data_IF_411166813018
#
_entry.id   IF_411166813018
#
_cell.length_a   1.000
_cell.length_b   1.000
_cell.length_c   1.000
_cell.angle_alpha   90.00
_cell.angle_beta   90.00
_cell.angle_gamma   90.00
#
_symmetry.space_group_name_H-M   'P 1'
#
loop_
_entity.id
_entity.type
_entity.pdbx_description
1 polymer ?
#
# COMPACT_ATOMS: atom_id res chain seq x y z
N UNK A 1 -8.52 8.40 -20.12
CA UNK A 1 -8.64 6.91 -19.75
C UNK A 1 -9.65 6.70 -21.00
N UNK A 2 -9.41 5.13 -21.17
CA UNK A 2 -10.66 4.28 -22.54
C UNK A 2 -11.00 3.21 -21.30
N UNK A 3 -12.38 2.97 -21.25
CA UNK A 3 -13.19 2.01 -20.53
C UNK A 3 -12.73 0.73 -21.77
N UNK A 4 -12.31 -0.56 -21.09
CA UNK A 4 -12.34 -1.58 -21.54
C UNK A 4 -13.60 -2.69 -21.12
N UNK A 5 -13.90 -2.46 -19.81
CA UNK A 5 -14.63 -3.63 -19.20
C UNK A 5 -15.04 -2.65 -18.20
N UNK A 6 -16.17 -3.13 -17.17
CA UNK A 6 -16.22 -2.52 -15.83
C UNK A 6 -15.21 -2.23 -15.21
N UNK A 7 -13.97 -3.19 -15.30
CA UNK A 7 -12.94 -3.35 -13.82
C UNK A 7 -11.52 -2.66 -14.97
N UNK A 8 -11.71 -2.85 -16.36
CA UNK A 8 -10.50 -2.89 -17.04
C UNK A 8 -10.64 -1.46 -17.69
N UNK A 9 -9.39 -1.04 -17.98
CA UNK A 9 -9.29 0.49 -18.06
C UNK A 9 -7.53 0.45 -19.20
N UNK A 10 -7.94 1.31 -19.78
CA UNK A 10 -6.31 1.69 -20.69
C UNK A 10 -6.07 3.55 -20.64
N UNK A 11 -5.17 3.56 -19.76
CA UNK A 11 -4.46 5.14 -19.41
C UNK A 11 -3.21 4.85 -20.29
N UNK A 12 -3.51 6.66 -21.09
CA UNK A 12 -2.00 6.45 -21.91
C UNK A 12 -1.60 7.72 -21.16
N UNK A 13 -0.15 7.61 -21.23
CA UNK A 13 0.62 8.51 -20.35
C UNK A 13 2.12 8.30 -21.02
N UNK A 14 2.83 9.76 -21.63
CA UNK A 14 3.46 9.98 -22.81
C UNK A 14 3.76 8.94 -23.61
N UNK A 15 2.68 8.80 -24.79
CA UNK A 15 2.90 7.91 -25.44
C UNK A 15 2.98 6.01 -25.67
N UNK A 16 2.53 6.10 -24.10
CA UNK A 16 2.51 4.64 -23.15
C UNK A 16 1.07 4.13 -23.13
N UNK A 17 0.93 2.29 -23.44
CA UNK A 17 -0.19 2.31 -22.64
C UNK A 17 -0.24 1.71 -22.08
N UNK A 18 -0.80 1.96 -20.55
CA UNK A 18 -0.94 1.16 -19.74
C UNK A 18 -2.52 0.62 -19.19
N UNK A 19 -2.40 -0.84 -18.50
CA UNK A 19 -3.78 -1.15 -18.49
C UNK A 19 -3.60 -1.40 -16.81
N UNK A 20 -5.00 -0.87 -16.51
CA UNK A 20 -5.35 -0.82 -15.13
C UNK A 20 -6.39 -1.58 -14.82
N UNK A 21 -6.83 -2.93 -13.85
CA UNK A 21 -7.68 -3.27 -13.31
C UNK A 21 -8.18 -3.75 -12.03
N UNK A 22 -9.30 -2.56 -11.71
CA UNK A 22 -9.50 -2.23 -10.57
C UNK A 22 -9.65 -3.27 -9.25
N UNK A 23 -10.52 -4.50 -10.04
CA UNK A 23 -11.41 -5.41 -9.81
C UNK A 23 -10.09 -6.59 -8.72
N UNK A 24 -8.94 -6.72 -9.54
CA UNK A 24 -7.70 -7.32 -9.30
C UNK A 24 -6.39 -6.62 -8.36
N UNK A 25 -6.59 -4.91 -8.64
CA UNK A 25 -5.82 -3.98 -7.97
C UNK A 25 -4.80 -4.50 -8.87
N UNK A 26 -4.66 -4.47 -10.04
CA UNK A 26 -3.37 -4.73 -10.79
C UNK A 26 -2.75 -3.50 -12.13
N UNK A 27 -1.91 -2.78 -12.19
CA UNK A 27 -1.50 -1.86 -12.91
C UNK A 27 -0.32 -2.27 -13.84
N UNK A 28 -0.44 -2.37 -15.29
CA UNK A 28 0.72 -3.01 -16.22
C UNK A 28 2.14 -2.13 -15.98
N UNK A 29 1.96 -0.99 -15.10
CA UNK A 29 3.02 -0.09 -14.42
C UNK A 29 3.97 -0.83 -13.22
N UNK A 30 2.81 -1.70 -13.01
CA UNK A 30 3.55 -3.04 -11.84
C UNK A 30 3.44 -2.12 -10.40
N UNK A 31 3.04 -1.10 -10.43
CA UNK A 31 3.52 -0.38 -9.01
C UNK A 31 1.65 -0.73 -8.02
N UNK A 32 0.99 -0.86 -8.70
CA UNK A 32 -0.61 -1.13 -8.15
C UNK A 32 -0.24 -2.63 -7.56
N UNK A 33 0.10 -3.72 -7.55
CA UNK A 33 0.38 -4.94 -6.99
C UNK A 33 1.30 -4.96 -5.99
N UNK A 34 2.64 -3.86 -6.56
CA UNK A 34 3.70 -4.22 -5.98
C UNK A 34 3.77 -3.28 -4.28
N UNK A 35 2.98 -2.38 -4.86
CA UNK A 35 2.94 -1.24 -3.42
C UNK A 35 1.63 -1.58 -2.31
N UNK A 36 0.88 -2.26 -3.20
CA UNK A 36 -0.32 -2.42 -2.71
C UNK A 36 -1.78 -1.39 -2.53
N UNK A 37 -1.30 -0.14 -3.19
CA UNK A 37 -1.51 0.93 -3.29
C UNK A 37 -1.57 1.55 -4.49
N UNK A 38 -3.24 1.90 -5.09
CA UNK A 38 -3.20 2.77 -6.33
C UNK A 38 -2.52 3.44 -6.59
N UNK A 39 -1.68 2.93 -7.95
CA UNK A 39 -0.69 3.61 -8.16
C UNK A 39 -1.46 5.11 -9.36
N UNK A 40 -0.57 5.79 -9.74
CA UNK A 40 -0.95 6.67 -9.91
C UNK A 40 -1.65 6.47 -11.75
N UNK A 41 -1.63 5.58 -12.41
CA UNK A 41 -3.08 5.47 -13.53
C UNK A 41 -4.16 4.67 -13.04
N UNK A 42 -3.37 4.07 -12.15
CA UNK A 42 -5.35 3.95 -10.80
C UNK A 42 -5.86 4.61 -10.53
N UNK A 43 -5.35 5.81 -9.98
CA UNK A 43 -5.73 7.09 -8.99
C UNK A 43 -6.59 7.52 -10.13
N UNK A 44 -6.08 7.70 -11.34
CA UNK A 44 -6.85 8.71 -12.68
C UNK A 44 -8.34 7.96 -13.15
N UNK A 45 -8.33 6.56 -13.07
CA UNK A 45 -9.30 5.68 -13.47
C UNK A 45 -10.28 5.59 -12.33
N UNK A 46 -10.00 6.17 -10.69
CA UNK A 46 -11.02 5.94 -9.89
C UNK A 46 -11.32 7.21 -10.18
N UNK A 47 -10.74 8.37 -10.27
CA UNK A 47 -10.94 9.86 -10.09
C UNK A 47 -12.03 10.08 -11.30
N UNK A 48 -12.15 9.17 -12.17
CA UNK A 48 -12.91 9.34 -13.82
C UNK A 48 -13.80 8.26 -13.10
N UNK A 49 -13.91 7.83 -12.33
CA UNK A 49 -15.13 6.65 -11.64
C UNK A 49 -16.05 7.81 -10.85
N UNK A 50 -15.40 8.81 -10.61
CA UNK A 50 -15.71 9.44 -9.59
C UNK A 50 -16.21 8.99 -7.99
N UNK A 51 -14.99 7.95 -7.58
CA UNK A 51 -14.80 7.02 -6.75
C UNK A 51 -13.90 8.34 -5.51
N UNK A 52 -14.90 8.39 -4.75
CA UNK A 52 -15.12 9.64 -3.88
C UNK A 52 -14.06 8.94 -2.41
N UNK A 53 -14.21 7.60 -1.94
CA UNK A 53 -13.32 6.90 -1.12
C UNK A 53 -12.40 5.73 -2.02
N UNK A 54 -10.90 6.13 -1.40
CA UNK A 54 -9.89 5.13 -2.21
C UNK A 54 -9.57 4.17 -1.69
N UNK A 55 -10.06 4.04 -0.13
CA UNK A 55 -9.14 3.26 1.11
C UNK A 55 -9.58 1.81 0.76
N UNK A 56 -10.71 1.18 0.07
CA UNK A 56 -10.78 0.14 -0.39
C UNK A 56 -9.74 -0.33 -1.64
N UNK A 57 -9.56 0.14 -2.07
CA UNK A 57 -8.66 0.10 -3.36
C UNK A 57 -6.88 0.00 -2.50
N UNK A 58 -7.14 0.32 -1.09
CA UNK A 58 -5.42 0.25 -0.74
C UNK A 58 -5.27 -1.59 -0.11
N UNK A 59 -4.20 -1.99 0.35
CA UNK A 59 -3.96 -3.30 1.05
C UNK A 59 -4.54 -2.68 2.21
N UNK A 60 -5.13 -3.66 3.06
CA UNK A 60 -5.30 -3.55 4.54
C UNK A 60 -3.50 -3.43 5.75
N UNK A 61 -2.88 -3.51 4.85
CA UNK A 61 -1.94 -3.43 5.66
C UNK A 61 -1.15 -1.94 5.76
N UNK A 62 -2.06 -0.79 4.96
CA UNK A 62 -2.17 0.48 5.03
C UNK A 62 -2.69 0.47 6.10
N UNK A 63 -4.16 0.41 7.14
CA UNK A 63 -5.34 0.40 7.69
C UNK A 63 -4.27 1.29 9.33
N UNK A 64 -5.22 1.97 10.01
CA UNK A 64 -4.33 2.19 11.01
C UNK A 64 -4.45 1.01 12.08
N UNK A 65 -5.11 0.09 12.54
CA UNK A 65 -5.39 -1.06 12.57
C UNK A 65 -4.06 -2.45 12.57
N UNK A 66 -3.87 -1.76 11.24
CA UNK A 66 -2.13 -2.44 11.40
C UNK A 66 -1.28 -2.20 11.56
N UNK A 67 -1.03 -0.53 11.84
CA UNK A 67 -0.34 -0.12 11.95
C UNK A 67 -0.45 -0.31 13.79
N UNK A 68 -1.44 -0.15 14.18
CA UNK A 68 -1.03 -0.32 15.72
C UNK A 68 -1.01 -2.14 16.24
N UNK A 69 -1.29 -2.44 15.67
CA UNK A 69 -1.14 -4.00 15.51
C UNK A 69 0.41 -4.15 15.50
N UNK A 70 1.24 -3.50 14.41
CA UNK A 70 2.36 -3.69 14.24
C UNK A 70 3.82 -3.24 15.62
N UNK A 71 3.10 -2.41 16.64
CA UNK A 71 3.03 -1.48 17.68
C UNK A 71 2.47 -2.29 19.19
N UNK A 72 1.83 -3.61 18.70
CA UNK A 72 1.30 -3.71 19.99
C UNK A 72 2.09 -4.45 21.24
N UNK A 73 3.08 -4.54 20.95
CA UNK A 73 4.09 -5.29 21.91
C UNK A 73 5.00 -4.22 22.13
N UNK A 74 5.17 -3.39 23.58
CA UNK A 74 5.69 -2.58 23.83
C UNK A 74 7.40 -3.12 23.62
N UNK A 75 7.99 -1.61 23.02
CA UNK A 75 8.94 -1.68 22.81
C UNK A 75 10.19 -1.51 23.64
N UNK A 76 10.35 -2.37 25.20
CA UNK A 76 11.64 -2.23 26.15
C UNK A 76 12.76 -1.09 25.79
N UNK A 77 12.63 -0.18 26.15
CA UNK A 77 13.87 0.50 26.06
C UNK A 77 15.14 -0.15 26.84
N UNK A 78 16.73 0.44 26.54
CA UNK A 78 17.62 -0.63 26.81
C UNK A 78 17.73 -0.37 28.41
N UNK A 79 18.05 -1.13 29.23
CA UNK A 79 18.17 -0.47 30.51
C UNK A 79 19.85 0.37 30.26
N UNK A 80 19.68 1.81 31.29
CA UNK A 80 20.97 2.60 31.29
C UNK A 80 22.10 1.19 31.48
N UNK A 81 23.60 2.00 31.01
CA UNK A 81 24.32 1.11 31.13
C UNK A 81 24.87 0.99 32.81
N UNK A 82 24.37 2.02 33.78
CA UNK A 82 24.28 1.68 35.04
C UNK A 82 23.58 0.27 35.56
N UNK A 83 22.72 -0.20 34.82
CA UNK A 83 21.18 -0.94 35.39
C UNK A 83 22.18 -2.61 34.68
N UNK A 84 23.09 -2.60 33.81
CA UNK A 84 23.75 -3.32 33.53
C UNK A 84 24.44 -4.36 34.62
N UNK A 85 23.60 -5.82 35.06
CA UNK A 85 24.39 -6.52 35.52
C UNK A 85 25.27 -7.75 34.56
N UNK A 86 26.75 -7.84 35.04
CA UNK A 86 27.78 -8.18 34.98
C UNK A 86 27.34 -9.69 34.70
N UNK A 87 27.43 -10.94 33.91
CA UNK A 87 27.01 -12.27 33.65
C UNK A 87 28.31 -13.15 34.92
N UNK A 88 27.34 -13.85 35.52
CA UNK A 88 28.40 -14.28 36.36
C UNK A 88 29.14 -15.54 35.68
N UNK A 89 30.42 -15.14 36.12
CA UNK A 89 31.63 -16.28 35.61
C UNK A 89 31.57 -17.58 35.84
N UNK A 90 31.46 -18.25 34.56
CA UNK A 90 31.57 -19.61 34.31
C UNK A 90 32.25 -20.54 35.00
#
# INVERSE_FOLDING_TARGET
VVPSSEFIFSVYEAGRRYIVCLERKVCSCERFQLDEIPCAHAIVVLKEKNVKDMHPYCSDYYKPDALAKTYEIPMVPMPDKEDWSAPEDV
#
